data_IF_556096362736
#
_entry.id   IF_556096362736
#
_cell.length_a   1.000
_cell.length_b   1.000
_cell.length_c   1.000
_cell.angle_alpha   90.00
_cell.angle_beta   90.00
_cell.angle_gamma   90.00
#
_symmetry.space_group_name_H-M   'P 1'
#
loop_
_entity.id
_entity.type
_entity.pdbx_description
1 polymer ?
#
# COMPACT_ATOMS: atom_id res chain seq x y z
N UNK A 1 19.29 -14.22 3.23
CA UNK A 1 18.17 -13.66 2.46
C UNK A 1 17.00 -14.10 2.85
N UNK A 2 16.28 -14.98 2.24
CA UNK A 2 15.29 -16.01 2.32
C UNK A 2 14.81 -16.23 3.86
N UNK A 3 15.53 -16.26 4.73
CA UNK A 3 14.78 -16.47 5.96
C UNK A 3 14.41 -14.93 6.66
N UNK A 4 14.84 -14.18 6.41
CA UNK A 4 14.40 -12.91 6.81
C UNK A 4 13.26 -12.78 5.76
N UNK A 5 12.70 -12.79 5.39
CA UNK A 5 11.60 -12.08 4.19
C UNK A 5 10.50 -13.12 4.58
N UNK A 6 10.97 -14.43 5.00
CA UNK A 6 9.97 -15.54 6.13
C UNK A 6 9.68 -14.64 7.11
N UNK A 7 10.77 -14.41 7.96
CA UNK A 7 10.62 -14.04 9.05
C UNK A 7 9.51 -12.63 9.22
N UNK A 8 9.73 -11.78 7.96
CA UNK A 8 9.07 -10.73 8.59
C UNK A 8 7.61 -10.96 7.87
N UNK A 9 7.24 -12.34 6.69
CA UNK A 9 6.04 -12.17 6.50
C UNK A 9 5.75 -12.99 7.61
N UNK A 10 5.63 -13.88 8.86
CA UNK A 10 5.24 -14.66 9.65
C UNK A 10 5.03 -13.51 10.73
N UNK A 11 5.52 -12.57 11.00
CA UNK A 11 5.65 -11.45 11.88
C UNK A 11 4.21 -10.98 11.07
N UNK A 12 4.48 -10.14 9.98
CA UNK A 12 2.76 -9.57 9.87
C UNK A 12 1.97 -10.81 9.22
N UNK A 13 1.88 -11.61 9.73
CA UNK A 13 0.64 -12.64 9.56
C UNK A 13 0.07 -12.72 11.19
N UNK A 14 1.21 -12.67 12.57
CA UNK A 14 0.94 -12.65 13.47
C UNK A 14 0.15 -11.39 13.77
N UNK A 15 0.08 -10.23 13.59
CA UNK A 15 -0.12 -9.07 13.49
C UNK A 15 -1.36 -9.18 12.88
N UNK A 16 -1.66 -9.64 11.40
CA UNK A 16 -2.96 -9.82 11.69
C UNK A 16 -3.75 -10.30 12.21
N UNK A 17 -3.05 -11.77 12.78
CA UNK A 17 -4.02 -12.73 13.64
C UNK A 17 -4.40 -12.11 15.15
N UNK A 18 -3.65 -11.45 15.44
CA UNK A 18 -3.98 -10.67 16.60
C UNK A 18 -5.11 -9.29 16.43
N UNK A 19 -5.35 -8.78 15.32
CA UNK A 19 -6.14 -7.76 15.07
C UNK A 19 -7.64 -8.79 14.47
N UNK A 20 -7.37 -9.88 13.48
CA UNK A 20 -8.44 -10.59 13.90
C UNK A 20 -9.45 -11.35 15.13
N UNK A 21 -7.95 -11.52 15.77
CA UNK A 21 -9.26 -11.97 17.17
C UNK A 21 -9.33 -11.01 18.41
N UNK A 22 -8.62 -9.48 17.90
CA UNK A 22 -9.61 -8.64 18.34
C UNK A 22 -11.09 -8.60 17.94
N UNK A 23 -10.93 -8.40 16.73
CA UNK A 23 -12.38 -7.93 15.75
C UNK A 23 -13.52 -9.17 16.01
N UNK A 24 -12.87 -10.53 16.40
CA UNK A 24 -13.73 -11.65 16.14
C UNK A 24 -15.28 -11.50 17.17
N UNK A 25 -15.40 -10.66 17.82
CA UNK A 25 -16.12 -10.28 18.75
C UNK A 25 -17.60 -9.39 17.88
N UNK A 26 -16.63 -8.72 16.96
CA UNK A 26 -17.82 -7.73 16.03
C UNK A 26 -18.52 -8.81 15.17
N UNK A 27 -17.30 -9.81 14.34
CA UNK A 27 -17.90 -10.67 12.90
C UNK A 27 -18.57 -12.08 13.41
N UNK A 28 -20.09 -11.63 14.23
CA UNK A 28 -20.92 -13.16 14.74
C UNK A 28 -21.34 -13.78 13.55
N UNK A 29 -21.00 -13.34 11.76
CA UNK A 29 -21.25 -13.91 10.61
C UNK A 29 -20.47 -14.75 10.49
N UNK A 30 -20.33 -15.85 9.84
CA UNK A 30 -19.23 -16.50 8.99
C UNK A 30 -19.19 -15.48 7.65
N UNK A 31 -19.77 -15.09 6.92
CA UNK A 31 -19.34 -14.73 5.62
C UNK A 31 -18.83 -13.60 6.02
N UNK A 32 -19.16 -12.81 7.03
CA UNK A 32 -18.46 -10.89 7.49
C UNK A 32 -17.01 -12.00 7.45
N UNK A 33 -16.71 -13.28 8.72
CA UNK A 33 -15.31 -13.18 8.94
C UNK A 33 -14.34 -13.44 7.45
N UNK A 34 -14.84 -14.29 6.66
CA UNK A 34 -14.87 -14.54 5.21
C UNK A 34 -14.39 -13.62 4.50
N UNK A 35 -15.20 -12.70 4.84
CA UNK A 35 -14.93 -11.47 3.66
C UNK A 35 -13.93 -10.27 4.89
N UNK A 36 -13.61 -10.42 5.66
CA UNK A 36 -12.71 -9.58 6.57
C UNK A 36 -11.18 -10.51 6.19
N UNK A 37 -10.93 -11.88 6.41
CA UNK A 37 -9.58 -12.72 6.20
C UNK A 37 -9.34 -12.20 4.70
N UNK A 38 -10.11 -12.38 3.37
CA UNK A 38 -10.09 -11.74 2.52
C UNK A 38 -9.82 -10.62 2.39
N UNK A 39 -10.36 -9.21 2.60
CA UNK A 39 -9.41 -8.07 2.81
C UNK A 39 -8.54 -7.92 2.96
N UNK A 40 -8.11 -8.64 4.47
CA UNK A 40 -6.91 -8.41 5.25
C UNK A 40 -5.79 -9.04 4.63
N UNK A 41 -5.80 -10.53 3.89
CA UNK A 41 -5.09 -10.96 2.68
C UNK A 41 -4.52 -9.94 1.68
N UNK A 42 -5.91 -9.31 1.09
CA UNK A 42 -5.23 -8.49 0.16
C UNK A 42 -4.59 -7.18 0.34
N UNK A 43 -4.91 -6.97 1.19
CA UNK A 43 -4.12 -5.76 2.07
C UNK A 43 -2.62 -5.93 2.04
N UNK A 44 -2.10 -7.46 2.62
CA UNK A 44 -0.90 -7.66 3.08
C UNK A 44 -0.38 -7.98 2.10
N UNK A 45 -0.93 -8.54 0.97
CA UNK A 45 -0.05 -8.69 -0.01
C UNK A 45 0.64 -7.30 -1.00
N UNK A 46 -0.65 -6.51 -0.77
CA UNK A 46 -0.69 -5.06 -1.87
C UNK A 46 0.38 -4.17 -0.65
N UNK A 47 0.88 -4.72 0.44
CA UNK A 47 1.66 -3.90 1.62
C UNK A 47 3.04 -4.43 1.01
N UNK A 48 3.34 -5.74 1.29
CA UNK A 48 4.51 -6.59 0.54
C UNK A 48 5.00 -6.29 -0.61
N UNK A 49 4.04 -6.07 -1.60
CA UNK A 49 4.44 -5.38 -2.68
C UNK A 49 4.96 -3.96 -2.96
N UNK A 50 4.49 -3.35 -1.77
CA UNK A 50 5.08 -1.73 -1.82
C UNK A 50 6.31 -2.14 -1.01
N UNK A 51 6.52 -2.53 -0.19
CA UNK A 51 7.74 -3.02 0.24
C UNK A 51 8.86 -3.67 -0.46
N UNK A 52 9.01 -4.52 -1.28
CA UNK A 52 9.38 -5.15 -2.42
C UNK A 52 9.76 -4.14 -3.14
N UNK A 53 9.17 -3.33 -3.58
CA UNK A 53 9.19 -2.22 -4.64
C UNK A 53 10.34 -1.03 -3.86
N UNK A 54 9.89 -0.84 -2.18
CA UNK A 54 11.21 -0.58 -1.85
C UNK A 54 12.62 -0.75 -1.63
N UNK A 55 12.55 -2.14 -1.36
CA UNK A 55 13.62 -2.87 -1.58
C UNK A 55 14.59 -2.95 -2.44
N UNK A 56 13.89 -3.04 -3.89
CA UNK A 56 14.56 -3.34 -5.20
C UNK A 56 15.26 -2.06 -5.69
N UNK A 57 14.66 -0.81 -5.18
CA UNK A 57 15.22 0.47 -5.34
C UNK A 57 15.80 1.18 -4.05
N UNK A 58 16.51 0.37 -2.78
CA UNK A 58 17.33 0.60 -2.11
C UNK A 58 16.78 1.55 -0.84
N UNK A 59 15.29 2.10 -1.25
CA UNK A 59 14.89 2.84 -0.06
C UNK A 59 14.06 2.22 1.00
N UNK A 60 13.97 1.41 1.58
CA UNK A 60 14.29 0.54 2.77
C UNK A 60 15.01 1.31 3.85
N UNK A 61 14.23 1.56 5.47
CA UNK A 61 14.75 3.03 6.20
C UNK A 61 14.66 4.21 5.85
N UNK A 62 14.36 4.37 4.33
CA UNK A 62 14.53 6.06 3.97
C UNK A 62 12.95 6.21 4.23
N UNK A 63 12.17 5.72 4.01
CA UNK A 63 10.47 5.74 3.60
C UNK A 63 10.16 4.47 3.81
N UNK A 64 8.42 4.43 4.68
CA UNK A 64 7.98 3.47 4.95
C UNK A 64 7.31 3.51 4.54
N UNK A 65 6.41 2.11 3.86
CA UNK A 65 5.21 1.86 3.37
C UNK A 65 4.13 2.94 3.54
N UNK A 66 3.60 3.12 4.69
CA UNK A 66 3.00 4.06 4.69
C UNK A 66 2.97 5.49 3.86
N UNK A 67 4.36 5.93 4.25
CA UNK A 67 4.84 7.39 3.97
C UNK A 67 4.64 7.36 2.40
N UNK A 68 4.94 5.84 2.16
CA UNK A 68 4.97 6.04 0.45
C UNK A 68 3.94 6.01 0.05
N UNK A 69 2.36 5.44 0.59
CA UNK A 69 1.10 4.85 0.27
C UNK A 69 0.41 6.71 0.86
N UNK A 70 1.27 7.40 1.38
CA UNK A 70 0.50 8.78 1.96
C UNK A 70 1.27 9.64 0.55
N UNK A 71 2.17 9.85 0.51
CA UNK A 71 2.62 10.69 -1.08
C UNK A 71 1.66 10.47 -1.89
N UNK A 72 1.78 8.89 -2.60
CA UNK A 72 1.05 8.42 -3.73
C UNK A 72 -0.41 9.09 -3.67
N UNK A 73 -1.34 9.13 -2.82
CA UNK A 73 -2.80 9.22 -2.55
C UNK A 73 -3.21 10.63 -2.55
N UNK A 74 -1.90 11.72 -2.74
CA UNK A 74 -1.98 12.87 -3.09
C UNK A 74 -2.14 13.10 -4.53
N UNK A 75 -1.95 12.47 -5.35
CA UNK A 75 -1.89 12.65 -6.84
C UNK A 75 -3.08 11.76 -7.00
N UNK A 76 -4.53 12.56 -7.74
CA UNK A 76 -5.91 12.04 -7.80
C UNK A 76 -6.80 12.64 -9.12
N UNK A 77 -7.44 11.62 -10.19
CA UNK A 77 -7.97 12.09 -10.88
C UNK A 77 -8.97 13.15 -10.52
N UNK A 78 -9.34 14.60 -11.10
CA UNK A 78 -10.20 16.05 -10.69
C UNK A 78 -11.03 16.05 -11.70
N UNK A 79 -12.26 16.20 -12.23
CA UNK A 79 -13.41 16.58 -13.18
C UNK A 79 -13.47 18.04 -13.23
N UNK A 80 -13.02 18.09 -14.01
CA UNK A 80 -13.25 19.97 -14.36
C UNK A 80 -14.71 20.75 -14.47
N UNK A 81 -14.92 21.70 -14.59
CA UNK A 81 -16.64 22.23 -14.46
C UNK A 81 -16.61 22.01 -16.16
N UNK A 82 -15.63 22.33 -16.74
CA UNK A 82 -15.92 21.67 -18.50
C UNK A 82 -16.16 20.23 -18.93
N UNK A 83 -16.18 19.68 -18.30
CA UNK A 83 -16.84 18.39 -17.98
C UNK A 83 -14.82 17.43 -18.85
N UNK A 84 -14.10 18.08 -18.84
CA UNK A 84 -12.98 17.49 -19.12
C UNK A 84 -12.09 16.72 -17.51
N UNK A 85 -11.17 15.77 -17.63
CA UNK A 85 -10.92 15.33 -16.59
C UNK A 85 -9.50 15.47 -16.65
N UNK A 86 -8.37 15.63 -15.62
CA UNK A 86 -7.15 15.77 -15.42
C UNK A 86 -6.56 15.45 -14.13
N UNK A 87 -5.27 15.28 -13.85
CA UNK A 87 -4.80 14.67 -12.61
C UNK A 87 -4.90 15.99 -11.72
N UNK A 88 -4.44 16.04 -10.33
CA UNK A 88 -4.53 17.00 -9.69
C UNK A 88 -2.98 17.03 -9.47
N UNK A 89 -2.71 17.99 -9.05
CA UNK A 89 -1.55 18.94 -9.14
C UNK A 89 -0.59 18.08 -8.17
N UNK A 90 0.45 17.77 -9.06
CA UNK A 90 1.81 16.62 -8.92
C UNK A 90 2.75 17.31 -7.96
N UNK A 91 2.59 16.84 -6.53
CA UNK A 91 4.11 17.54 -5.40
C UNK A 91 5.38 16.99 -6.04
N UNK A 92 6.31 17.93 -6.10
CA UNK A 92 7.68 17.76 -6.21
C UNK A 92 8.46 16.49 -5.54
N UNK A 93 7.57 15.85 -4.39
CA UNK A 93 7.99 14.94 -3.43
C UNK A 93 7.93 13.35 -4.17
N UNK A 94 6.30 13.76 -4.60
CA UNK A 94 5.62 12.54 -5.45
C UNK A 94 6.80 12.57 -6.56
N UNK A 95 6.96 13.34 -7.54
CA UNK A 95 7.46 13.30 -8.45
C UNK A 95 9.21 12.60 -8.52
N UNK A 96 9.52 13.00 -7.68
CA UNK A 96 10.94 12.61 -7.00
C UNK A 96 10.62 10.82 -6.39
N UNK A 97 9.96 11.04 -5.99
CA UNK A 97 9.07 9.51 -5.28
C UNK A 97 9.44 8.52 -6.17
N UNK A 98 8.68 8.74 -7.49
CA UNK A 98 8.39 8.19 -8.31
C UNK A 98 9.51 7.83 -9.26
N UNK A 99 10.09 9.05 -9.70
CA UNK A 99 11.39 8.77 -10.58
C UNK A 99 12.61 7.80 -9.59
N UNK A 100 12.97 8.22 -8.49
CA UNK A 100 13.39 6.85 -7.35
C UNK A 100 13.12 5.58 -7.48
N UNK A 101 11.78 5.23 -7.50
CA UNK A 101 11.27 3.70 -7.61
C UNK A 101 11.08 3.67 -8.98
N UNK A 102 11.98 4.11 -9.90
CA UNK A 102 11.32 3.84 -11.24
C UNK A 102 9.94 3.39 -11.85
N UNK A 103 9.33 3.93 -11.47
CA UNK A 103 7.78 3.73 -11.70
C UNK A 103 7.31 4.49 -12.50
N UNK A 104 6.11 4.21 -13.76
CA UNK A 104 5.64 5.00 -14.29
C UNK A 104 4.35 5.61 -14.49
N UNK A 105 3.72 5.86 -13.03
CA UNK A 105 2.17 5.87 -12.92
C UNK A 105 2.31 7.38 -13.08
N UNK A 106 2.76 8.66 -12.99
CA UNK A 106 2.46 9.75 -13.34
C UNK A 106 2.04 9.99 -15.22
N UNK A 107 1.30 10.92 -15.45
CA UNK A 107 1.28 11.07 -17.13
C UNK A 107 2.76 11.73 -17.49
N UNK A 108 2.94 11.32 -18.67
CA UNK A 108 4.29 11.78 -19.33
C UNK A 108 3.88 13.13 -19.67
N UNK A 109 4.76 14.25 -19.06
CA UNK A 109 4.28 15.69 -19.44
C UNK A 109 5.08 16.18 -21.17
#
# INVERSE_FOLDING_TARGET
MVYKQREEIEQAFDVMKDELENDKSYLSDDYALRGYFFISFVSLYLYYAALNTLRRNGLVGNISVNELLFELSRVFMVKYSDGSTGLSEVPKKVERLVQRLGIHILPKT
#
